data_IF_425520252645
#
_entry.id   IF_425520252645
#
_cell.length_a   1.000
_cell.length_b   1.000
_cell.length_c   1.000
_cell.angle_alpha   90.00
_cell.angle_beta   90.00
_cell.angle_gamma   90.00
#
_symmetry.space_group_name_H-M   'P 1'
#
loop_
_entity.id
_entity.type
_entity.pdbx_description
1 polymer ?
#
# COMPACT_ATOMS: atom_id res chain seq x y z
N UNK A 1 -56.10 3.05 52.75
CA UNK A 1 -56.65 1.99 53.52
C UNK A 1 -56.31 0.73 53.41
N UNK A 2 -56.23 0.52 54.54
CA UNK A 2 -56.68 -0.70 55.58
C UNK A 2 -56.42 -2.01 55.30
N UNK A 3 -55.07 -2.19 56.07
CA UNK A 3 -55.58 -3.23 57.08
C UNK A 3 -55.69 -4.70 56.94
N UNK A 4 -54.95 -5.68 57.41
CA UNK A 4 -54.73 -6.27 58.65
C UNK A 4 -53.84 -7.57 59.01
N UNK A 5 -53.26 -7.36 59.94
CA UNK A 5 -52.89 -9.10 60.58
C UNK A 5 -53.58 -9.36 61.49
N UNK A 6 -53.47 -10.40 62.26
CA UNK A 6 -52.94 -11.62 62.29
C UNK A 6 -53.47 -12.60 62.48
N UNK A 7 -53.43 -13.99 63.42
CA UNK A 7 -52.69 -13.90 64.93
C UNK A 7 -52.01 -15.15 65.03
N UNK A 8 -51.03 -15.30 65.66
CA UNK A 8 -50.38 -16.45 66.24
C UNK A 8 -51.52 -17.20 67.03
N UNK A 9 -51.14 -18.59 66.85
CA UNK A 9 -51.02 -19.41 68.97
C UNK A 9 -49.85 -20.14 68.61
N UNK A 10 -49.46 -20.45 69.98
CA UNK A 10 -48.34 -20.78 70.91
C UNK A 10 -49.22 -22.15 71.56
N UNK A 11 -48.47 -22.81 72.27
CA UNK A 11 -48.87 -23.76 73.21
C UNK A 11 -48.27 -25.66 72.87
N UNK A 12 -47.04 -26.33 73.17
CA UNK A 12 -47.14 -25.88 74.89
C UNK A 12 -46.26 -27.28 75.05
N UNK A 13 -44.98 -27.43 75.97
CA UNK A 13 -44.76 -28.32 76.88
C UNK A 13 -44.94 -29.80 76.66
N UNK A 14 -43.12 -30.63 76.72
CA UNK A 14 -42.61 -31.12 77.36
C UNK A 14 -41.49 -32.14 77.75
N UNK A 15 -41.05 -31.61 78.75
CA UNK A 15 -39.45 -32.05 78.92
C UNK A 15 -39.72 -33.32 79.54
N UNK A 16 -39.04 -34.79 79.46
CA UNK A 16 -37.99 -34.84 80.54
C UNK A 16 -36.26 -35.43 79.92
N UNK A 17 -35.41 -34.92 80.53
CA UNK A 17 -33.84 -35.53 80.86
C UNK A 17 -34.08 -36.37 81.86
N UNK A 18 -33.22 -37.40 82.40
CA UNK A 18 -31.82 -37.55 81.44
C UNK A 18 -31.47 -38.65 81.75
N UNK A 19 -30.09 -39.07 80.74
CA UNK A 19 -29.16 -40.21 81.31
C UNK A 19 -27.62 -39.76 80.53
N UNK A 20 -26.90 -39.76 81.55
CA UNK A 20 -25.26 -40.00 81.99
C UNK A 20 -25.38 -41.22 81.60
N UNK A 21 -23.84 -40.91 80.76
CA UNK A 21 -22.83 -41.78 80.50
C UNK A 21 -21.47 -40.94 79.80
N UNK A 22 -20.43 -41.38 81.04
CA UNK A 22 -19.04 -40.87 80.71
C UNK A 22 -18.15 -40.91 79.25
N UNK A 23 -17.23 -40.39 79.47
CA UNK A 23 -16.34 -40.14 78.47
C UNK A 23 -15.34 -40.77 78.15
N UNK A 24 -15.51 -41.04 76.76
CA UNK A 24 -14.38 -41.51 75.59
C UNK A 24 -13.59 -40.52 74.81
N UNK A 25 -12.21 -40.43 75.08
CA UNK A 25 -11.15 -40.24 74.77
C UNK A 25 -10.97 -39.45 73.15
N UNK A 26 -10.34 -37.74 73.75
CA UNK A 26 -10.00 -36.91 72.79
C UNK A 26 -8.92 -37.73 71.69
N UNK A 27 -9.53 -37.61 70.29
CA UNK A 27 -8.95 -37.87 69.10
C UNK A 27 -8.31 -36.39 68.84
N UNK A 28 -7.03 -36.22 68.48
CA UNK A 28 -6.46 -35.04 67.89
C UNK A 28 -7.24 -34.84 66.39
N UNK A 29 -7.67 -33.42 66.41
CA UNK A 29 -8.01 -32.86 65.27
C UNK A 29 -7.25 -32.71 64.27
N UNK A 30 -7.10 -33.84 63.16
CA UNK A 30 -6.59 -33.89 62.26
C UNK A 30 -6.76 -32.13 61.32
N UNK A 31 -6.15 -31.05 61.47
CA UNK A 31 -5.96 -30.32 60.68
C UNK A 31 -5.88 -30.33 59.10
N UNK A 32 -6.95 -30.59 58.61
CA UNK A 32 -7.37 -30.41 57.38
C UNK A 32 -6.63 -28.98 56.79
N UNK A 33 -5.74 -29.17 56.23
CA UNK A 33 -4.83 -28.11 55.46
C UNK A 33 -6.00 -28.12 54.58
N UNK A 34 -5.96 -26.58 54.19
CA UNK A 34 -7.22 -26.40 52.70
C UNK A 34 -6.15 -27.23 51.79
N UNK A 35 -6.52 -27.80 51.03
CA UNK A 35 -6.17 -27.96 49.70
C UNK A 35 -5.89 -27.23 48.60
N UNK A 36 -4.87 -25.77 49.06
CA UNK A 36 -4.74 -24.92 47.82
C UNK A 36 -5.37 -25.71 46.55
N UNK A 37 -6.40 -25.86 45.75
CA UNK A 37 -6.78 -26.21 44.39
C UNK A 37 -6.21 -25.57 43.93
N UNK A 38 -4.57 -26.05 43.20
CA UNK A 38 -4.44 -25.48 41.98
C UNK A 38 -5.20 -25.62 40.94
N UNK A 39 -6.03 -24.53 40.36
CA UNK A 39 -6.78 -24.64 39.68
C UNK A 39 -5.80 -24.37 38.39
N UNK A 40 -4.69 -25.55 38.05
CA UNK A 40 -4.46 -25.91 36.77
C UNK A 40 -6.09 -25.38 36.07
N UNK A 41 -6.08 -24.64 35.27
CA UNK A 41 -6.68 -24.48 34.03
C UNK A 41 -7.11 -25.54 32.95
N UNK A 42 -8.33 -26.43 33.30
CA UNK A 42 -8.06 -27.71 32.50
C UNK A 42 -8.25 -27.17 31.02
N UNK A 43 -7.18 -27.17 30.09
CA UNK A 43 -6.32 -26.57 28.96
C UNK A 43 -7.22 -27.63 28.86
N UNK A 44 -7.32 -29.13 28.76
CA UNK A 44 -7.47 -30.13 27.64
C UNK A 44 -9.36 -29.92 27.22
N UNK A 45 -9.60 -29.19 28.31
CA UNK A 45 -11.36 -29.36 27.73
C UNK A 45 -11.68 -28.40 26.64
N UNK A 46 -10.83 -26.99 26.89
CA UNK A 46 -10.83 -26.31 25.99
C UNK A 46 -9.78 -25.94 24.80
N UNK A 47 -9.06 -26.91 24.41
CA UNK A 47 -7.97 -27.09 23.79
C UNK A 47 -8.55 -27.14 22.34
N UNK A 48 -9.56 -27.42 21.77
CA UNK A 48 -9.86 -27.33 20.24
C UNK A 48 -10.32 -26.40 20.15
N UNK A 49 -11.13 -25.85 21.07
CA UNK A 49 -11.42 -23.98 20.98
C UNK A 49 -10.20 -23.31 21.11
N UNK A 50 -9.10 -23.50 21.85
CA UNK A 50 -8.17 -22.41 21.64
C UNK A 50 -7.05 -22.60 20.55
N UNK A 51 -7.12 -23.87 19.75
CA UNK A 51 -6.44 -24.73 18.51
C UNK A 51 -7.35 -23.70 17.08
N UNK A 52 -8.82 -24.17 17.27
CA UNK A 52 -9.42 -22.99 16.34
C UNK A 52 -9.15 -21.62 16.42
N UNK A 53 -9.54 -21.10 18.04
CA UNK A 53 -9.55 -19.58 17.44
C UNK A 53 -8.14 -18.96 17.28
N UNK A 54 -6.85 -19.96 17.67
CA UNK A 54 -5.41 -19.85 17.07
C UNK A 54 -5.33 -19.89 15.87
N UNK A 55 -5.52 -20.79 15.07
CA UNK A 55 -5.82 -20.56 13.33
C UNK A 55 -6.62 -19.96 13.02
N UNK A 56 -7.60 -19.53 13.47
CA UNK A 56 -8.68 -18.52 13.13
C UNK A 56 -7.74 -16.93 13.31
N UNK A 57 -6.99 -16.80 13.92
CA UNK A 57 -6.05 -15.44 13.86
C UNK A 57 -4.55 -15.82 13.16
N UNK A 58 -4.27 -16.92 12.90
CA UNK A 58 -3.35 -17.41 12.21
C UNK A 58 -3.73 -17.07 10.57
N UNK A 59 -4.62 -17.26 10.15
CA UNK A 59 -5.33 -17.00 9.10
C UNK A 59 -5.85 -15.40 8.88
N UNK A 60 -6.26 -14.67 10.01
CA UNK A 60 -6.47 -13.60 9.68
C UNK A 60 -5.43 -12.83 9.40
N UNK A 61 -4.39 -12.71 10.23
CA UNK A 61 -3.02 -12.30 10.20
C UNK A 61 -2.26 -12.39 8.51
N UNK A 62 -2.60 -14.06 8.38
CA UNK A 62 -2.05 -14.48 6.88
C UNK A 62 -2.45 -13.56 5.91
N UNK A 63 -4.03 -12.89 5.55
CA UNK A 63 -4.64 -12.66 4.85
C UNK A 63 -4.40 -11.21 4.64
N UNK A 64 -4.47 -10.46 6.41
CA UNK A 64 -3.54 -9.39 6.47
C UNK A 64 -2.38 -8.87 5.93
N UNK A 65 -1.34 -9.95 6.53
CA UNK A 65 0.28 -9.64 5.27
C UNK A 65 -0.12 -9.93 4.00
N UNK A 66 -1.25 -10.70 3.37
CA UNK A 66 -1.10 -10.71 2.04
C UNK A 66 -1.92 -9.16 1.35
N UNK A 67 -2.81 -8.86 2.03
CA UNK A 67 -3.06 -7.37 2.00
C UNK A 67 -2.51 -6.14 1.88
N UNK A 68 -1.76 -6.12 2.58
CA UNK A 68 -0.52 -5.15 3.14
C UNK A 68 0.81 -5.46 1.77
N UNK A 69 1.45 -6.76 1.63
CA UNK A 69 1.81 -6.83 0.20
C UNK A 69 1.05 -6.87 -1.09
N UNK A 70 0.35 -7.07 -1.19
CA UNK A 70 -0.38 -7.04 -2.62
C UNK A 70 -0.84 -5.49 -2.84
N UNK A 71 -1.05 -4.29 -1.75
CA UNK A 71 -1.14 -2.81 -1.41
C UNK A 71 -0.26 -2.18 -1.99
N UNK A 72 1.17 -3.05 -1.54
CA UNK A 72 2.70 -2.41 -2.10
C UNK A 72 2.95 -1.84 -3.18
N UNK A 73 2.58 -3.56 -3.80
CA UNK A 73 2.99 -3.92 -5.22
C UNK A 73 1.87 -2.82 -6.17
N UNK A 74 0.21 -2.55 -5.67
CA UNK A 74 -0.36 -2.02 -6.58
C UNK A 74 0.01 -0.39 -6.46
N UNK A 75 0.48 -0.47 -5.52
CA UNK A 75 0.95 1.37 -5.31
C UNK A 75 2.32 2.01 -6.74
N UNK A 76 3.41 0.69 -6.72
CA UNK A 76 4.27 0.90 -6.86
C UNK A 76 3.99 0.42 -8.59
N UNK A 77 3.13 -0.72 -9.18
CA UNK A 77 2.64 -0.59 -10.30
C UNK A 77 1.84 0.81 -10.96
N UNK A 78 1.06 1.19 -9.70
CA UNK A 78 0.35 2.83 -10.22
C UNK A 78 1.21 3.99 -10.66
N UNK A 79 2.38 3.92 -9.63
CA UNK A 79 3.24 5.01 -10.18
C UNK A 79 3.97 4.61 -11.87
N UNK A 80 4.57 3.33 -11.59
CA UNK A 80 4.97 3.17 -13.32
C UNK A 80 3.30 3.40 -14.41
N UNK A 81 2.64 3.09 -14.51
CA UNK A 81 1.32 3.38 -15.19
C UNK A 81 1.26 4.98 -15.49
N UNK A 82 0.79 5.89 -14.25
CA UNK A 82 0.68 7.02 -14.55
C UNK A 82 2.33 7.58 -15.13
N UNK A 83 3.36 7.11 -15.04
CA UNK A 83 4.55 7.75 -15.58
C UNK A 83 4.44 7.39 -17.09
N UNK A 84 4.52 5.92 -17.81
CA UNK A 84 3.77 5.83 -18.72
C UNK A 84 2.89 6.08 -20.25
N UNK A 85 1.79 7.01 -19.46
CA UNK A 85 0.96 7.75 -19.72
C UNK A 85 0.92 8.73 -19.86
N UNK A 86 2.22 9.30 -18.73
CA UNK A 86 2.80 11.10 -19.31
C UNK A 86 3.70 10.65 -20.49
N UNK A 87 4.47 9.36 -20.29
CA UNK A 87 5.24 9.74 -21.95
C UNK A 87 4.50 10.11 -23.03
N UNK A 88 3.59 9.39 -23.19
CA UNK A 88 2.70 9.69 -24.08
C UNK A 88 2.35 11.17 -24.52
N UNK A 89 2.18 11.48 -23.48
CA UNK A 89 1.74 13.36 -23.19
C UNK A 89 2.92 13.89 -23.60
N UNK A 90 3.98 13.41 -23.10
CA UNK A 90 5.76 14.59 -23.49
C UNK A 90 5.87 14.22 -24.79
N UNK A 91 5.19 13.13 -25.61
CA UNK A 91 6.04 12.73 -26.89
C UNK A 91 4.65 14.05 -28.30
N UNK A 92 3.13 14.07 -27.25
CA UNK A 92 2.56 14.86 -28.25
C UNK A 92 2.86 16.17 -27.93
N UNK A 93 3.31 16.83 -26.20
CA UNK A 93 3.93 17.74 -26.07
C UNK A 93 5.60 18.38 -26.77
N UNK A 94 5.95 17.70 -27.02
CA UNK A 94 7.63 17.70 -28.10
C UNK A 94 6.79 17.90 -29.33
N UNK A 95 6.13 17.33 -29.76
CA UNK A 95 5.66 17.47 -31.70
C UNK A 95 4.51 19.07 -31.78
N UNK A 96 3.91 18.95 -30.35
CA UNK A 96 2.77 20.52 -30.45
C UNK A 96 4.16 21.60 -30.25
N UNK A 97 5.34 21.28 -29.25
CA UNK A 97 6.10 22.14 -29.40
C UNK A 97 7.22 22.84 -30.60
N UNK A 98 7.41 21.46 -31.76
CA UNK A 98 7.98 21.61 -33.41
C UNK A 98 6.79 22.26 -34.23
N UNK A 99 5.67 22.26 -34.03
CA UNK A 99 4.96 22.37 -34.89
C UNK A 99 4.89 24.17 -34.42
N UNK A 100 4.64 24.82 -33.41
CA UNK A 100 4.54 25.81 -32.67
C UNK A 100 6.13 26.50 -33.42
N UNK A 101 7.41 26.07 -32.87
CA UNK A 101 8.35 27.10 -33.48
C UNK A 101 8.34 26.64 -35.02
N UNK A 102 8.41 25.67 -35.71
CA UNK A 102 7.91 26.09 -36.93
C UNK A 102 7.05 26.91 -37.50
N UNK A 103 5.67 27.54 -36.82
CA UNK A 103 4.74 28.25 -37.30
C UNK A 103 4.96 29.82 -36.59
N UNK A 104 6.05 29.82 -35.49
CA UNK A 104 6.71 30.97 -35.33
C UNK A 104 7.84 31.79 -36.13
N UNK A 105 8.07 30.80 -36.77
CA UNK A 105 9.66 31.07 -37.49
C UNK A 105 9.54 31.49 -38.51
N UNK A 106 8.19 30.73 -39.32
CA UNK A 106 7.12 31.06 -40.97
C UNK A 106 6.62 32.57 -40.71
N UNK A 107 6.49 33.15 -39.02
CA UNK A 107 5.75 33.95 -38.46
C UNK A 107 6.99 35.20 -38.73
N UNK A 108 8.29 34.88 -38.30
CA UNK A 108 9.07 35.71 -37.79
C UNK A 108 8.96 36.12 -36.58
N UNK A 109 8.11 35.19 -35.21
CA UNK A 109 7.81 35.66 -34.09
C UNK A 109 9.31 35.27 -33.38
N UNK A 110 9.20 35.37 -32.05
CA UNK A 110 9.78 34.81 -30.94
C UNK A 110 9.72 33.43 -30.45
N UNK A 111 11.06 32.51 -30.57
CA UNK A 111 11.16 30.80 -30.86
C UNK A 111 11.51 30.92 -29.40
N UNK A 112 11.74 31.56 -28.20
CA UNK A 112 12.57 31.34 -27.04
C UNK A 112 11.10 30.31 -26.54
N UNK A 113 10.11 30.66 -26.17
CA UNK A 113 9.16 30.06 -25.16
C UNK A 113 9.07 28.88 -25.71
N UNK A 114 8.69 28.60 -27.01
CA UNK A 114 8.30 27.17 -27.42
C UNK A 114 9.75 26.42 -27.49
N UNK A 115 10.90 26.74 -27.66
CA UNK A 115 12.05 25.77 -27.54
C UNK A 115 12.03 25.98 -26.13
N UNK A 116 11.65 26.53 -25.52
CA UNK A 116 12.00 26.34 -24.00
C UNK A 116 10.97 24.66 -23.25
N UNK A 117 9.64 24.52 -23.74
CA UNK A 117 9.20 24.25 -23.95
C UNK A 117 9.45 22.68 -24.33
N UNK A 118 10.06 22.61 -25.56
CA UNK A 118 10.17 21.80 -26.12
C UNK A 118 12.15 20.62 -25.30
N UNK A 119 12.64 21.49 -24.82
CA UNK A 119 13.60 21.43 -23.89
C UNK A 119 13.08 20.49 -22.92
N UNK A 120 12.23 21.23 -21.76
CA UNK A 120 11.54 20.56 -20.70
C UNK A 120 10.93 19.27 -21.23
N UNK A 121 10.16 19.03 -22.38
CA UNK A 121 9.58 17.67 -22.80
C UNK A 121 10.37 16.96 -23.45
N UNK A 122 11.28 16.93 -23.80
CA UNK A 122 12.62 16.33 -24.49
C UNK A 122 13.16 15.63 -22.98
N UNK A 123 13.72 16.55 -22.12
CA UNK A 123 13.76 16.10 -20.93
C UNK A 123 13.66 15.37 -20.13
N UNK A 124 12.37 15.42 -19.75
CA UNK A 124 11.29 15.15 -18.92
C UNK A 124 11.34 13.24 -19.63
N UNK A 125 11.27 13.29 -20.86
CA UNK A 125 10.80 12.46 -21.86
C UNK A 125 12.44 11.05 -21.49
N UNK A 126 13.35 11.65 -22.06
CA UNK A 126 14.70 11.00 -21.58
C UNK A 126 15.28 10.22 -20.34
N UNK A 127 14.38 11.15 -19.28
CA UNK A 127 14.75 10.89 -17.99
C UNK A 127 13.75 9.89 -17.26
N UNK A 128 12.93 9.76 -18.18
CA UNK A 128 11.31 8.94 -17.24
C UNK A 128 11.62 7.49 -18.57
N UNK A 129 12.54 7.27 -19.70
CA UNK A 129 12.42 6.45 -20.56
C UNK A 129 13.65 5.52 -20.14
N UNK A 130 14.91 6.23 -19.31
CA UNK A 130 16.15 5.56 -18.54
C UNK A 130 15.28 5.13 -17.35
N UNK A 131 14.63 5.71 -16.08
CA UNK A 131 13.71 5.20 -15.33
C UNK A 131 13.14 4.29 -15.45
N UNK A 132 12.77 3.66 -16.01
CA UNK A 132 11.83 2.70 -16.79
C UNK A 132 12.99 1.50 -16.84
N UNK A 133 14.04 2.15 -17.75
CA UNK A 133 15.39 0.94 -17.94
C UNK A 133 15.77 0.36 -16.58
N UNK A 134 16.71 1.16 -15.73
CA UNK A 134 17.15 1.05 -14.66
C UNK A 134 17.08 1.30 -13.56
N UNK A 135 15.43 2.02 -13.39
CA UNK A 135 15.15 2.50 -11.78
C UNK A 135 15.67 3.71 -11.81
N UNK A 136 14.89 4.77 -11.52
CA UNK A 136 15.29 6.11 -11.02
C UNK A 136 14.19 7.20 -10.14
N UNK A 137 14.61 8.03 -9.67
CA UNK A 137 14.23 9.10 -8.89
C UNK A 137 13.98 10.24 -10.16
N UNK A 138 12.91 10.65 -10.32
CA UNK A 138 12.04 10.84 -11.71
C UNK A 138 11.20 12.40 -10.79
N UNK A 139 11.21 13.62 -11.86
CA UNK A 139 9.84 13.91 -11.35
C UNK A 139 8.82 13.48 -11.69
N UNK A 140 7.71 13.45 -10.39
CA UNK A 140 6.01 12.76 -10.71
C UNK A 140 5.45 14.47 -11.08
N UNK A 141 4.34 13.41 -11.60
CA UNK A 141 3.20 14.54 -12.10
C UNK A 141 2.71 16.27 -11.48
N UNK A 142 2.82 15.55 -10.50
CA UNK A 142 3.00 17.01 -9.41
C UNK A 142 4.30 18.16 -9.52
N UNK A 143 5.48 17.31 -9.26
CA UNK A 143 6.74 17.67 -9.97
C UNK A 143 7.51 17.09 -8.67
N UNK A 144 6.85 16.54 -7.72
CA UNK A 144 7.96 15.59 -6.70
C UNK A 144 8.50 14.97 -6.89
N UNK A 145 9.65 14.47 -6.62
CA UNK A 145 10.10 13.52 -6.71
C UNK A 145 9.54 12.01 -6.58
N UNK A 146 9.59 11.12 -7.21
CA UNK A 146 9.13 9.53 -6.64
C UNK A 146 10.03 8.83 -7.25
N UNK A 147 10.00 7.80 -6.88
CA UNK A 147 11.05 6.67 -7.15
C UNK A 147 10.21 5.27 -8.32
N UNK A 148 10.53 5.80 -9.42
CA UNK A 148 10.10 4.35 -10.41
C UNK A 148 11.14 3.05 -10.54
N UNK A 149 10.47 2.35 -10.30
CA UNK A 149 11.54 0.70 -10.36
C UNK A 149 11.78 1.05 -11.96
N UNK A 150 12.61 0.23 -12.38
CA UNK A 150 12.53 -0.54 -13.64
C UNK A 150 11.67 -1.76 -13.87
N UNK A 151 11.31 -1.62 -15.11
CA UNK A 151 10.07 -2.47 -15.78
C UNK A 151 11.06 -3.79 -15.89
N UNK A 152 9.95 -5.03 -15.16
CA UNK A 152 10.78 -6.37 -15.22
C UNK A 152 10.49 -6.81 -16.34
N UNK A 153 10.57 -8.05 -16.73
CA UNK A 153 10.45 -9.06 -17.79
C UNK A 153 11.04 -8.88 -18.90
N UNK A 154 11.17 -9.64 -19.60
CA UNK A 154 11.64 -10.20 -20.61
C UNK A 154 11.00 -9.44 -22.48
N UNK A 155 9.50 -9.14 -22.07
CA UNK A 155 8.68 -8.19 -23.08
C UNK A 155 8.70 -7.03 -22.78
N UNK A 156 8.58 -6.62 -21.61
CA UNK A 156 9.03 -5.25 -21.06
C UNK A 156 10.70 -4.97 -21.43
N UNK A 157 11.84 -5.69 -21.49
CA UNK A 157 13.31 -5.36 -21.49
C UNK A 157 12.70 -5.24 -23.07
N UNK A 158 12.24 -6.09 -23.81
CA UNK A 158 12.27 -6.11 -25.59
C UNK A 158 11.66 -4.72 -25.59
N UNK A 159 10.23 -4.30 -25.28
CA UNK A 159 9.84 -3.03 -25.79
C UNK A 159 10.60 -1.67 -25.81
N UNK A 160 11.39 -1.47 -24.13
CA UNK A 160 12.16 -0.62 -23.85
C UNK A 160 12.79 -0.19 -24.83
N UNK A 161 14.13 -1.57 -25.26
CA UNK A 161 15.05 -1.33 -26.33
C UNK A 161 14.79 -1.09 -28.24
N UNK A 162 12.96 -1.42 -27.81
CA UNK A 162 12.62 -0.56 -29.19
C UNK A 162 12.45 0.96 -28.98
N UNK A 163 12.21 1.08 -28.24
CA UNK A 163 11.77 2.67 -27.46
C UNK A 163 12.96 3.53 -27.58
N UNK A 164 14.00 2.63 -27.16
CA UNK A 164 15.20 3.44 -26.37
C UNK A 164 15.95 3.85 -28.38
N UNK A 165 15.72 2.65 -28.94
CA UNK A 165 16.32 2.94 -30.65
C UNK A 165 15.33 4.26 -31.30
N UNK A 166 14.62 4.18 -31.29
CA UNK A 166 13.03 4.81 -31.68
C UNK A 166 13.92 6.38 -31.09
N UNK A 167 14.20 6.71 -29.43
CA UNK A 167 14.09 7.60 -29.26
C UNK A 167 15.61 8.77 -29.03
N UNK A 168 16.73 7.65 -29.41
CA UNK A 168 18.03 7.52 -29.68
C UNK A 168 17.95 8.55 -31.54
N UNK A 169 17.50 8.03 -32.68
CA UNK A 169 16.96 8.77 -33.60
C UNK A 169 16.31 10.18 -33.74
N UNK A 170 15.63 9.68 -32.72
CA UNK A 170 14.60 10.93 -32.88
C UNK A 170 15.38 11.90 -31.84
N UNK A 171 16.59 11.95 -31.24
CA UNK A 171 17.49 13.01 -30.68
C UNK A 171 18.44 13.38 -31.46
N UNK A 172 18.76 12.56 -32.29
CA UNK A 172 19.50 13.29 -32.96
C UNK A 172 19.08 13.99 -34.43
N UNK A 173 17.51 13.97 -34.57
CA UNK A 173 17.44 15.11 -35.31
C UNK A 173 16.63 16.49 -34.48
N UNK A 174 16.14 16.01 -33.35
CA UNK A 174 16.14 17.23 -32.30
C UNK A 174 17.28 18.21 -32.14
N UNK A 175 18.67 17.22 -31.88
CA UNK A 175 19.72 18.21 -31.61
C UNK A 175 20.23 19.43 -32.23
N UNK A 176 20.00 19.63 -33.23
CA UNK A 176 19.77 20.98 -34.03
C UNK A 176 19.01 21.89 -33.61
N UNK A 177 17.51 21.02 -33.58
CA UNK A 177 16.73 22.44 -32.88
C UNK A 177 16.89 23.05 -31.92
N UNK A 178 17.43 22.24 -30.34
CA UNK A 178 17.32 22.70 -29.30
C UNK A 178 18.70 23.16 -29.03
N UNK A 179 19.49 23.43 -29.94
CA UNK A 179 20.70 24.13 -29.63
C UNK A 179 20.36 25.86 -30.34
N UNK A 180 18.68 25.52 -30.39
CA UNK A 180 18.06 27.11 -30.86
C UNK A 180 18.29 28.19 -31.77
N UNK A 181 19.40 27.19 -32.96
CA UNK A 181 19.37 27.98 -34.76
C UNK A 181 18.86 27.03 -35.47
N UNK A 182 17.93 26.53 -35.51
CA UNK A 182 17.81 25.11 -36.33
C UNK A 182 17.57 25.68 -38.24
N UNK A 183 17.75 25.01 -39.13
CA UNK A 183 17.64 25.42 -40.45
C UNK A 183 15.69 25.50 -40.84
N UNK A 184 15.32 25.58 -41.41
CA UNK A 184 13.91 24.91 -41.92
C UNK A 184 13.98 23.66 -42.25
N UNK A 185 15.09 23.24 -43.04
CA UNK A 185 15.47 21.55 -43.46
C UNK A 185 15.31 20.86 -41.91
N UNK A 186 16.07 21.16 -41.17
CA UNK A 186 16.48 20.79 -39.82
C UNK A 186 15.14 20.73 -39.49
N UNK A 187 14.40 21.48 -38.98
CA UNK A 187 13.14 21.64 -38.07
C UNK A 187 12.08 21.19 -38.56
N UNK A 188 11.93 21.21 -40.51
CA UNK A 188 11.00 20.47 -41.03
C UNK A 188 11.27 18.60 -40.73
N UNK A 189 12.20 18.45 -40.93
CA UNK A 189 12.79 17.14 -40.64
C UNK A 189 12.34 16.51 -38.63
N UNK A 190 12.74 17.22 -38.16
CA UNK A 190 12.40 16.48 -36.98
C UNK A 190 10.68 16.96 -36.58
N UNK A 191 10.38 17.73 -37.34
CA UNK A 191 8.65 17.88 -37.24
C UNK A 191 8.19 16.78 -38.06
N UNK A 192 8.64 16.08 -39.10
CA UNK A 192 8.56 14.96 -39.88
C UNK A 192 7.99 13.78 -38.76
N UNK A 193 9.38 13.49 -38.50
CA UNK A 193 9.84 12.53 -37.81
C UNK A 193 8.79 12.14 -36.48
N UNK A 194 8.38 13.31 -35.82
CA UNK A 194 7.28 13.01 -34.98
C UNK A 194 5.93 13.02 -35.14
N UNK A 195 5.55 12.87 -36.74
CA UNK A 195 4.73 12.20 -36.96
C UNK A 195 4.58 10.59 -36.84
N UNK A 196 5.81 10.01 -37.35
CA UNK A 196 5.43 8.79 -37.30
C UNK A 196 5.48 8.07 -36.24
#
# INVERSE_FOLDING_TARGET
>A
MSTTLPPTVAVGLAVPAPARAAPNAAQPASLAQPKRGQQWFSLGKYRDIIVAVALFLLFDLGVLVLNFYTSFQISEDAIGINLAGRQRMLSQRTAKALLALQTARAQQAPIEADLEELRKAVQLFDISLKGFQSGATIPGGDGKPVMLHAAEGAKAAAILQKAQGIWTTYQANLAPVLAGKPTDAQLSAAVDYARV
#
